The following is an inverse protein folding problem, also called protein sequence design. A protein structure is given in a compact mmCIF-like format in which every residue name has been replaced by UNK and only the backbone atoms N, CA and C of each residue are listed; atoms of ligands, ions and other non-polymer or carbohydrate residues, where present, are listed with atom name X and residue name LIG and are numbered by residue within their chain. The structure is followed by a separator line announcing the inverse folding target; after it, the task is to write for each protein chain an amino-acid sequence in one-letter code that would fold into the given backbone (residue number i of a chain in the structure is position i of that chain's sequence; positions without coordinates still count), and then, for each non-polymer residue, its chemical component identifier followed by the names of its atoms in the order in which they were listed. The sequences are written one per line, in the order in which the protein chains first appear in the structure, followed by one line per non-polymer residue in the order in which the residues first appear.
data_IF_601550806170
#
_entry.id   IF_601550806170
#
_cell.length_a   1.000
_cell.length_b   1.000
_cell.length_c   1.000
_cell.angle_alpha   90.00
_cell.angle_beta   90.00
_cell.angle_gamma   90.00
#
_symmetry.space_group_name_H-M   'P 1'
#
loop_
_entity.id
_entity.type
_entity.pdbx_description
1 polymer ?
#
# COMPACT_ATOMS: atom_id res chain seq x y z
N UNK A 1 11.61 2.30 16.23
CA UNK A 1 10.78 1.60 16.86
C UNK A 1 11.14 0.74 18.14
N UNK A 2 11.90 -0.08 18.03
CA UNK A 2 11.96 -1.49 18.82
C UNK A 2 12.95 -1.07 20.02
N UNK A 3 14.24 -0.22 19.95
CA UNK A 3 14.71 0.37 20.86
C UNK A 3 14.56 2.01 21.62
N UNK A 4 13.12 2.09 21.15
CA UNK A 4 13.03 3.51 21.76
C UNK A 4 12.10 2.95 22.62
N UNK A 5 12.18 4.24 23.90
CA UNK A 5 10.98 3.98 24.83
C UNK A 5 9.68 4.81 24.19
N UNK A 6 8.64 3.72 24.42
CA UNK A 6 7.28 4.13 24.01
C UNK A 6 7.20 3.58 23.06
N UNK A 7 6.00 3.86 22.57
CA UNK A 7 5.10 3.31 21.27
C UNK A 7 5.70 3.44 19.92
N UNK A 8 5.45 2.78 19.03
CA UNK A 8 5.65 3.51 17.25
C UNK A 8 4.52 3.38 16.95
N UNK A 9 4.39 5.04 16.34
CA UNK A 9 2.53 4.94 15.29
C UNK A 9 2.78 4.53 14.17
N UNK A 10 2.43 3.81 13.26
CA UNK A 10 2.59 3.89 11.65
C UNK A 10 1.11 4.06 11.03
N UNK A 11 1.38 5.20 10.38
CA UNK A 11 0.14 5.61 10.15
C UNK A 11 0.55 5.03 8.56
N UNK A 12 -0.34 3.86 7.80
CA UNK A 12 -0.49 3.52 6.68
C UNK A 12 -1.90 3.95 5.83
N UNK A 13 -2.02 4.01 4.31
CA UNK A 13 -3.43 4.39 3.67
C UNK A 13 -4.26 2.65 3.35
N UNK A 14 -3.39 1.83 3.79
CA UNK A 14 -3.29 0.56 2.83
C UNK A 14 -3.66 0.04 4.01
N UNK A 15 -5.38 -0.63 4.28
CA UNK A 15 -6.14 -1.19 4.91
C UNK A 15 -5.41 -2.81 5.02
N UNK A 16 -5.27 -3.11 3.29
CA UNK A 16 -5.26 -4.56 3.02
C UNK A 16 -3.82 -4.93 3.65
N UNK A 17 -2.96 -4.48 3.86
CA UNK A 17 -0.97 -4.47 3.69
C UNK A 17 -1.48 -4.60 5.40
N UNK A 18 -2.23 -3.70 6.52
CA UNK A 18 -1.72 -3.56 7.85
C UNK A 18 -1.67 -4.68 8.09
N UNK A 19 -2.77 -6.05 7.94
CA UNK A 19 -3.09 -6.84 8.63
C UNK A 19 -1.45 -8.07 8.55
N UNK A 20 -0.97 -7.46 7.38
CA UNK A 20 -0.24 -8.68 6.63
C UNK A 20 1.68 -8.48 7.19
N UNK A 21 1.34 -7.17 7.11
CA UNK A 21 2.23 -5.83 8.13
C UNK A 21 2.86 -6.36 9.21
N UNK A 22 1.52 -6.84 10.61
CA UNK A 22 1.52 -6.83 11.65
C UNK A 22 1.76 -8.22 11.84
N UNK A 23 1.11 -9.31 10.73
CA UNK A 23 1.52 -10.66 11.12
C UNK A 23 3.26 -11.39 10.74
N UNK A 24 3.65 -9.81 9.94
CA UNK A 24 4.78 -10.99 9.80
C UNK A 24 5.80 -10.15 10.77
N UNK A 25 5.25 -9.04 11.39
CA UNK A 25 6.32 -8.50 12.66
C UNK A 25 6.03 -9.27 14.14
N UNK A 26 4.49 -9.93 14.01
CA UNK A 26 4.47 -10.78 15.20
C UNK A 26 5.39 -11.88 15.17
N UNK A 27 5.49 -12.38 13.97
CA UNK A 27 5.95 -13.89 13.72
C UNK A 27 7.69 -13.41 13.97
N UNK A 28 7.89 -12.41 14.06
CA UNK A 28 9.58 -12.19 14.50
C UNK A 28 9.75 -11.53 16.05
N UNK A 29 8.61 -12.01 16.58
CA UNK A 29 8.62 -12.05 18.38
C UNK A 29 8.20 -10.40 18.46
N UNK A 30 7.78 -9.63 17.58
CA UNK A 30 7.74 -8.14 18.13
C UNK A 30 6.05 -8.06 18.43
N UNK A 31 5.73 -7.45 19.62
CA UNK A 31 3.95 -7.25 19.54
C UNK A 31 3.90 -5.76 18.93
N UNK A 32 2.92 -6.16 18.00
CA UNK A 32 2.31 -5.53 17.27
C UNK A 32 0.77 -5.49 16.80
N UNK A 33 0.26 -4.44 16.56
CA UNK A 33 -1.03 -4.19 16.36
C UNK A 33 -1.47 -3.71 15.31
N UNK A 34 -2.73 -3.33 15.06
CA UNK A 34 -3.91 -2.76 14.21
C UNK A 34 -5.04 -1.82 14.10
N UNK A 35 -5.05 -1.02 13.55
CA UNK A 35 -7.00 -0.19 13.81
C UNK A 35 -6.65 0.56 12.61
N UNK A 36 -8.16 -0.34 11.78
CA UNK A 36 -8.92 0.27 10.76
C UNK A 36 -10.37 0.47 10.76
N UNK A 37 -10.69 0.20 9.53
CA UNK A 37 -12.04 0.25 9.31
C UNK A 37 -13.00 -0.63 9.16
N UNK A 38 -12.31 -1.47 9.60
CA UNK A 38 -12.57 -2.81 9.49
C UNK A 38 -13.41 -3.55 10.61
N UNK A 39 -12.77 -3.08 11.93
CA UNK A 39 -12.37 -3.68 13.12
C UNK A 39 -13.93 -2.78 13.86
N UNK A 40 -14.51 -3.41 14.91
CA UNK A 40 -15.49 -3.35 15.38
C UNK A 40 -15.16 -2.39 16.80
N UNK A 41 -15.79 -1.36 17.53
CA UNK A 41 -15.36 -0.38 18.55
C UNK A 41 -14.95 -1.49 19.81
N UNK A 42 -15.67 -2.45 20.27
CA UNK A 42 -15.11 -3.62 20.96
C UNK A 42 -13.33 -3.82 20.72
N UNK A 43 -13.17 -4.15 19.68
CA UNK A 43 -11.56 -4.89 19.06
C UNK A 43 -10.58 -3.31 18.95
N UNK A 44 -11.01 -2.51 18.96
CA UNK A 44 -10.58 -1.28 18.85
C UNK A 44 -9.99 -0.83 20.29
N UNK A 45 -11.17 -1.14 21.31
CA UNK A 45 -10.70 -0.94 22.46
C UNK A 45 -9.76 -1.73 23.29
N UNK A 46 -10.18 -2.96 23.10
CA UNK A 46 -8.90 -4.21 23.91
C UNK A 46 -8.05 -3.89 22.46
N UNK A 47 -7.33 -3.25 21.67
CA UNK A 47 -5.99 -2.96 20.87
C UNK A 47 -5.51 -1.84 22.02
N UNK A 48 -6.14 -0.88 21.94
CA UNK A 48 -6.01 0.30 23.07
C UNK A 48 -5.63 -0.03 24.48
N UNK A 49 -5.90 -0.97 25.01
CA UNK A 49 -6.14 -1.03 26.17
C UNK A 49 -4.88 -2.09 26.24
N UNK A 50 -4.32 -3.26 25.18
CA UNK A 50 -3.02 -3.44 25.66
C UNK A 50 -1.97 -2.71 24.93
N UNK A 51 -2.20 -2.03 24.34
CA UNK A 51 -0.89 -0.27 24.09
C UNK A 51 -1.00 0.11 25.62
N UNK A 52 -1.75 0.25 25.99
CA UNK A 52 -1.31 1.07 28.29
C UNK A 52 -0.87 0.14 28.35
N UNK A 53 -0.99 -1.25 28.47
CA UNK A 53 -0.64 -1.94 29.06
C UNK A 53 0.83 -2.47 28.88
N UNK A 54 1.60 -2.06 27.60
CA UNK A 54 2.99 -2.24 27.04
C UNK A 54 2.86 -3.55 26.41
N UNK A 55 1.87 -3.92 25.89
CA UNK A 55 1.85 -5.99 25.02
C UNK A 55 1.48 -5.03 23.73
N UNK A 56 1.68 -3.71 23.17
CA UNK A 56 1.82 -3.30 21.60
C UNK A 56 2.90 -2.09 21.66
N UNK A 57 4.22 -2.70 20.65
CA UNK A 57 5.23 -1.48 20.39
C UNK A 57 4.97 -1.17 19.38
N UNK A 58 4.37 -1.68 18.76
CA UNK A 58 4.09 -1.10 17.23
C UNK A 58 2.55 -0.87 16.81
N UNK A 59 2.23 -0.02 16.58
CA UNK A 59 0.44 0.17 16.05
C UNK A 59 0.66 0.70 14.73
N UNK A 60 -0.13 0.04 14.04
CA UNK A 60 -0.80 0.49 12.37
C UNK A 60 -2.26 1.28 12.95
N UNK A 61 -1.84 2.52 12.59
CA UNK A 61 -3.40 3.26 12.18
C UNK A 61 -3.53 3.91 10.83
N UNK A 62 -5.11 3.64 10.22
CA UNK A 62 -5.50 4.18 9.25
C UNK A 62 -5.37 5.61 9.52
N UNK A 63 -4.96 5.90 8.64
CA UNK A 63 -4.99 8.07 8.92
C UNK A 63 -6.46 8.48 9.02
N UNK A 64 -7.49 8.19 8.87
CA UNK A 64 -9.00 8.60 9.42
C UNK A 64 -9.44 8.18 10.46
N UNK A 65 -8.75 7.38 11.32
CA UNK A 65 -8.66 7.03 12.56
C UNK A 65 -8.03 8.08 13.80
N UNK A 66 -7.18 8.99 13.24
CA UNK A 66 -6.33 9.79 14.23
C UNK A 66 -6.98 11.16 15.50
N UNK A 67 -8.24 11.49 14.13
CA UNK A 67 -9.67 12.38 14.97
C UNK A 67 -10.18 12.08 15.07
N UNK A 68 -10.61 10.23 15.69
CA UNK A 68 -11.82 9.82 16.48
C UNK A 68 -11.50 10.58 18.05
N UNK A 69 -12.21 10.92 18.64
CA UNK A 69 -12.56 11.52 19.87
C UNK A 69 -11.80 9.79 20.92
N UNK A 70 -11.70 9.01 20.66
CA UNK A 70 -11.31 7.61 21.88
C UNK A 70 -10.10 7.24 21.35
N UNK A 71 -9.44 7.77 19.79
CA UNK A 71 -7.66 7.36 19.53
C UNK A 71 -6.96 9.33 20.41
N UNK A 72 -7.68 9.92 20.15
CA UNK A 72 -7.47 11.61 21.29
C UNK A 72 -7.07 11.13 22.03
N UNK A 73 -7.94 10.59 23.37
CA UNK A 73 -8.06 10.34 24.64
C UNK A 73 -6.99 9.18 24.66
N UNK A 74 -6.85 8.46 24.00
CA UNK A 74 -6.19 7.64 24.17
C UNK A 74 -4.69 7.58 24.20
N UNK A 75 -4.09 8.62 23.19
CA UNK A 75 -2.98 9.00 22.71
C UNK A 75 -2.31 10.00 23.87
N UNK A 76 -3.40 10.07 24.88
CA UNK A 76 -2.83 11.50 26.05
C UNK A 76 -2.26 10.34 27.02
N UNK A 77 -2.72 9.44 26.83
CA UNK A 77 -2.10 8.37 28.17
C UNK A 77 -1.22 7.21 27.92
N UNK A 78 -0.26 7.40 26.62
CA UNK A 78 0.97 7.11 26.04
C UNK A 78 1.70 7.31 25.80
N UNK A 79 3.16 7.29 26.29
CA UNK A 79 3.96 7.86 25.16
C UNK A 79 4.68 7.23 23.97
N UNK A 80 4.47 8.01 22.74
CA UNK A 80 4.53 8.24 21.22
C UNK A 80 6.16 8.38 20.79
N UNK A 81 7.07 7.09 21.04
CA UNK A 81 8.38 7.58 20.60
C UNK A 81 8.58 8.10 19.15
N UNK A 82 7.86 7.64 18.19
CA UNK A 82 8.23 7.90 17.05
C UNK A 82 6.85 7.67 16.40
N UNK A 83 6.51 8.33 15.00
CA UNK A 83 5.59 8.60 14.27
C UNK A 83 6.50 7.79 12.93
N UNK A 84 5.69 6.84 12.18
CA UNK A 84 5.96 6.28 11.29
C UNK A 84 5.55 6.69 10.19
N UNK A 85 5.47 7.50 9.25
CA UNK A 85 4.37 7.83 8.03
C UNK A 85 4.79 6.82 6.82
N UNK A 86 3.90 5.93 6.30
CA UNK A 86 3.98 5.22 5.26
C UNK A 86 3.58 5.91 3.69
N UNK A 87 3.54 5.23 2.53
CA UNK A 87 3.03 6.29 1.50
C UNK A 87 2.88 8.02 1.76
N UNK A 88 4.23 8.65 2.41
CA UNK A 88 3.69 9.86 2.49
C UNK A 88 4.00 10.99 1.49
N UNK A 89 3.87 10.63 -0.38
CA UNK A 89 3.45 11.19 -1.23
C UNK A 89 2.07 11.60 -1.13
N UNK A 90 1.26 10.99 -0.78
CA UNK A 90 -0.19 10.91 -0.36
C UNK A 90 -0.81 12.37 0.40
N UNK A 91 0.69 13.03 1.44
CA UNK A 91 0.20 14.35 2.02
C UNK A 91 0.05 15.62 0.58
N UNK A 92 1.03 15.45 -0.48
CA UNK A 92 0.84 16.77 -1.22
C UNK A 92 0.03 15.99 -2.18
N UNK A 93 -0.46 17.17 -2.80
CA UNK A 93 -1.62 17.27 -3.96
C UNK A 93 -0.96 16.97 -5.29
N UNK A 94 0.13 17.15 -5.67
CA UNK A 94 1.38 16.85 -6.40
C UNK A 94 1.61 15.41 -6.52
N UNK A 95 1.72 15.05 -5.51
CA UNK A 95 1.64 13.14 -5.44
C UNK A 95 0.64 12.37 -6.58
N UNK A 96 1.01 11.35 -7.06
CA UNK A 96 -0.16 10.54 -7.91
C UNK A 96 -1.20 10.01 -6.73
N UNK A 97 -1.35 9.94 -5.61
CA UNK A 97 -2.42 9.19 -4.67
C UNK A 97 -2.63 10.26 -3.33
N UNK A 98 -3.01 11.61 -3.74
CA UNK A 98 -3.14 12.56 -2.99
C UNK A 98 -4.78 12.06 -2.54
N UNK A 99 -4.07 12.40 -1.46
CA UNK A 99 -5.30 11.34 0.24
C UNK A 99 -5.63 12.58 1.79
N UNK A 100 -6.86 13.33 1.37
CA UNK A 100 -7.18 14.30 2.20
C UNK A 100 -7.18 14.30 3.41
N UNK A 101 -7.30 12.54 3.96
CA UNK A 101 -6.70 12.11 5.01
C UNK A 101 -5.49 12.46 6.15
N UNK A 102 -4.67 12.71 5.22
CA UNK A 102 -3.22 12.93 5.48
C UNK A 102 -2.55 13.95 5.74
N UNK A 103 -3.67 15.22 5.32
CA UNK A 103 -3.76 16.29 6.41
C UNK A 103 -3.67 16.81 7.74
N UNK A 104 -4.60 15.74 8.23
CA UNK A 104 -4.58 15.60 9.06
C UNK A 104 -3.61 15.17 10.51
N UNK A 105 -2.42 14.39 9.82
CA UNK A 105 -1.39 14.17 10.32
C UNK A 105 -0.91 14.88 11.19
N UNK A 106 -0.42 15.82 9.98
CA UNK A 106 -0.10 17.30 10.84
C UNK A 106 -0.37 17.74 12.00
N UNK A 107 -1.84 17.65 12.28
CA UNK A 107 -2.93 18.29 13.07
C UNK A 107 -2.64 17.18 14.30
N UNK A 108 -2.30 15.79 13.68
CA UNK A 108 -2.59 15.31 14.73
C UNK A 108 -1.18 15.18 15.54
N UNK A 109 0.03 15.40 14.99
CA UNK A 109 1.53 15.79 15.60
C UNK A 109 1.30 16.74 16.65
N UNK A 110 0.74 18.08 15.94
CA UNK A 110 0.48 19.10 17.08
C UNK A 110 0.06 19.35 18.14
N UNK A 111 -0.99 18.16 18.54
CA UNK A 111 -1.30 17.63 19.57
C UNK A 111 -1.18 17.14 20.59
N UNK A 112 0.45 16.42 20.35
CA UNK A 112 1.24 15.61 20.87
C UNK A 112 1.93 16.63 21.78
N UNK A 113 1.84 16.31 23.47
CA UNK A 113 2.29 17.11 24.11
C UNK A 113 4.01 17.09 23.96
N UNK A 114 5.15 15.57 23.74
CA UNK A 114 6.38 15.71 23.50
C UNK A 114 5.72 15.41 21.94
N UNK A 115 7.12 16.18 20.97
CA UNK A 115 7.00 15.70 19.55
C UNK A 115 7.89 14.72 19.69
N UNK A 116 7.19 13.58 18.57
CA UNK A 116 7.95 12.28 18.55
C UNK A 116 8.74 12.74 17.48
N UNK A 117 10.00 11.18 17.27
CA UNK A 117 10.78 10.97 16.01
C UNK A 117 9.83 10.84 14.70
N UNK A 118 9.32 11.74 13.58
CA UNK A 118 8.70 11.69 12.69
C UNK A 118 9.70 11.24 11.59
N UNK A 119 9.34 9.92 10.90
CA UNK A 119 9.90 9.15 9.84
C UNK A 119 8.78 9.33 8.51
N UNK A 120 8.69 9.81 7.48
CA UNK A 120 8.57 9.65 6.16
C UNK A 120 8.79 8.98 5.13
N UNK A 121 8.45 7.81 4.50
CA UNK A 121 8.25 6.89 3.74
C UNK A 121 7.52 7.23 2.26
N UNK A 122 8.14 7.02 1.34
CA UNK A 122 7.44 6.58 -0.02
C UNK A 122 8.33 6.31 -0.71
N UNK A 123 7.92 5.41 -1.75
CA UNK A 123 8.58 4.58 -3.07
C UNK A 123 8.91 5.73 -4.21
N UNK A 124 7.89 6.91 -4.32
CA UNK A 124 7.74 7.18 -5.54
C UNK A 124 7.54 9.06 -4.89
N UNK A 125 8.63 9.69 -5.22
CA UNK A 125 7.93 11.55 -4.99
C UNK A 125 9.34 12.31 -5.61
N UNK A 126 8.70 12.79 -6.22
CA UNK A 126 10.18 14.58 -7.12
C UNK A 126 10.21 15.13 -6.38
N UNK A 127 11.11 16.01 -6.33
CA UNK A 127 11.56 17.02 -5.67
C UNK A 127 10.59 17.79 -5.13
N UNK A 128 9.12 18.24 -5.64
CA UNK A 128 8.62 19.07 -5.10
C UNK A 128 7.65 18.25 -4.12
N UNK A 129 7.19 17.11 -4.24
CA UNK A 129 6.44 16.21 -3.33
C UNK A 129 7.50 16.11 -2.16
N UNK A 130 8.83 15.77 -2.20
CA UNK A 130 9.59 15.78 -0.91
C UNK A 130 9.76 17.42 -0.27
N UNK A 131 9.52 18.60 -1.17
CA UNK A 131 8.76 19.43 -0.10
C UNK A 131 8.15 19.80 0.76
N UNK A 132 7.21 19.30 0.13
CA UNK A 132 5.41 19.66 0.25
C UNK A 132 5.80 18.34 1.59
N UNK A 133 5.84 17.04 1.51
CA UNK A 133 6.26 16.30 2.80
C UNK A 133 6.99 17.42 4.07
N UNK A 134 8.16 17.27 3.98
CA UNK A 134 8.72 18.35 5.13
C UNK A 134 8.23 19.45 5.04
N UNK A 135 7.52 19.98 4.55
CA UNK A 135 6.39 21.83 5.09
C UNK A 135 5.52 20.88 5.60
N UNK A 136 4.72 20.16 4.95
CA UNK A 136 3.28 19.95 5.70
C UNK A 136 3.44 18.78 6.67
N UNK A 137 4.29 18.15 6.75
CA UNK A 137 4.74 17.39 8.00
C UNK A 137 5.44 18.33 8.99
N UNK A 138 5.77 19.56 8.66
CA UNK A 138 7.11 20.06 9.76
C UNK A 138 8.08 20.17 10.15
N UNK A 139 8.73 18.69 9.09
CA UNK A 139 9.72 18.24 9.46
C UNK A 139 10.90 19.63 9.83
N UNK A 140 11.30 19.08 10.99
CA UNK A 140 12.67 20.24 11.13
C UNK A 140 14.24 19.17 11.12
N UNK A 141 14.66 19.94 9.86
CA UNK A 141 16.36 19.59 9.53
C UNK A 141 16.42 18.13 9.04
N UNK A 142 15.54 17.70 8.60
CA UNK A 142 15.08 15.94 8.19
C UNK A 142 16.64 15.68 7.67
N UNK A 143 17.16 14.50 8.02
CA UNK A 143 17.86 13.94 7.36
C UNK A 143 16.56 13.12 6.05
N UNK A 144 17.49 13.59 4.47
CA UNK A 144 16.68 12.91 3.44
C UNK A 144 17.58 11.77 3.10
N UNK A 145 16.94 10.57 2.81
CA UNK A 145 17.96 9.94 1.64
C UNK A 145 17.36 9.30 0.40
N UNK A 146 17.59 9.08 -0.09
CA UNK A 146 17.44 8.80 -1.85
C UNK A 146 18.30 7.86 -2.72
N UNK A 147 17.59 6.24 -2.62
CA UNK A 147 18.19 5.42 -3.02
C UNK A 147 18.39 5.56 -4.44
N UNK A 148 17.61 6.45 -5.64
CA UNK A 148 17.68 6.54 -6.97
C UNK A 148 16.21 5.28 -7.54
N UNK A 149 15.92 5.74 -8.57
CA UNK A 149 15.09 5.19 -9.12
C UNK A 149 15.32 4.33 -10.12
N UNK A 150 16.79 3.81 -10.57
CA UNK A 150 17.01 2.83 -11.63
C UNK A 150 16.97 1.76 -10.78
N UNK A 151 16.54 0.46 -11.34
CA UNK A 151 16.47 -0.62 -10.98
C UNK A 151 16.61 -1.58 -11.93
N UNK A 152 18.11 -1.84 -12.02
CA UNK A 152 19.09 -2.72 -12.38
C UNK A 152 18.51 -4.46 -13.51
N UNK A 153 17.39 -4.66 -12.80
CA UNK A 153 16.65 -5.51 -13.10
C UNK A 153 15.20 -5.79 -13.19
N UNK A 154 14.91 -4.26 -13.76
CA UNK A 154 13.93 -4.23 -14.57
C UNK A 154 14.14 -3.17 -15.61
N UNK A 155 13.51 -4.47 -17.24
CA UNK A 155 13.81 -3.91 -18.50
C UNK A 155 12.19 -3.36 -19.11
N UNK A 156 12.64 -2.17 -19.10
CA UNK A 156 11.33 -1.58 -19.81
C UNK A 156 11.14 -1.60 -21.39
N UNK A 157 10.13 -1.71 -21.97
CA UNK A 157 10.02 -1.48 -23.69
C UNK A 157 8.45 -1.29 -23.81
N UNK A 158 9.03 -0.34 -24.97
CA UNK A 158 7.79 0.25 -25.66
C UNK A 158 7.60 -1.15 -26.66
N UNK A 159 5.85 -1.84 -27.07
CA UNK A 159 5.85 -2.41 -28.13
C UNK A 159 4.95 -1.68 -28.97
N UNK A 160 4.70 -1.26 -30.33
CA UNK A 160 3.99 -0.45 -30.82
C UNK A 160 3.38 -1.79 -32.09
N UNK A 161 2.70 -2.62 -30.96
CA UNK A 161 1.82 -4.06 -31.17
C UNK A 161 0.60 -3.60 -32.31
N UNK A 162 0.81 -4.29 -33.89
CA UNK A 162 -0.41 -3.84 -34.28
C UNK A 162 -1.85 -4.36 -33.83
N UNK A 163 -1.90 -5.68 -33.10
CA UNK A 163 -3.00 -6.40 -32.55
C UNK A 163 -2.55 -6.67 -31.15
N UNK A 164 -3.09 -5.75 -30.23
CA UNK A 164 -2.31 -5.57 -28.74
C UNK A 164 -2.80 -7.02 -28.17
N UNK A 165 -3.89 -7.56 -28.01
CA UNK A 165 -4.37 -9.05 -27.27
C UNK A 165 -3.60 -10.20 -28.35
N UNK A 166 -3.29 -10.07 -29.61
CA UNK A 166 -2.19 -11.43 -30.50
C UNK A 166 -0.92 -11.29 -29.38
N UNK A 167 -0.44 -9.81 -29.06
CA UNK A 167 1.03 -9.66 -28.81
C UNK A 167 0.81 -10.25 -27.24
N UNK A 168 -0.20 -9.71 -26.40
CA UNK A 168 -0.05 -10.52 -25.50
C UNK A 168 -0.04 -11.67 -24.87
N UNK A 169 -1.00 -12.65 -25.63
CA UNK A 169 -1.19 -13.82 -26.14
C UNK A 169 0.26 -14.56 -26.05
N UNK A 170 0.88 -14.17 -27.49
CA UNK A 170 1.88 -14.47 -27.45
C UNK A 170 3.22 -14.42 -26.32
N UNK A 171 3.04 -13.27 -25.72
CA UNK A 171 4.42 -12.90 -24.83
C UNK A 171 4.42 -13.74 -23.19
N UNK A 172 2.51 -13.93 -22.89
CA UNK A 172 2.22 -15.05 -21.54
C UNK A 172 2.60 -16.56 -21.66
N UNK A 173 2.37 -16.87 -23.37
CA UNK A 173 2.45 -18.25 -23.66
C UNK A 173 3.73 -18.16 -23.65
N UNK A 174 4.84 -17.44 -23.91
CA UNK A 174 5.99 -17.50 -24.50
C UNK A 174 6.88 -17.51 -22.67
N UNK A 175 6.26 -17.23 -21.78
CA UNK A 175 6.48 -17.20 -20.10
C UNK A 175 5.59 -18.11 -19.45
N UNK A 176 6.07 -19.20 -19.81
CA UNK A 176 5.80 -20.39 -18.99
C UNK A 176 5.68 -20.57 -17.69
N UNK A 177 4.49 -20.37 -17.25
CA UNK A 177 5.03 -20.57 -15.75
C UNK A 177 5.15 -19.49 -14.89
N UNK A 178 5.34 -18.70 -15.39
CA UNK A 178 5.72 -17.15 -14.82
C UNK A 178 4.38 -16.44 -14.47
N UNK A 179 4.30 -15.86 -13.27
CA UNK A 179 3.55 -14.73 -12.81
C UNK A 179 3.70 -13.35 -13.24
N UNK A 180 2.10 -12.80 -13.49
CA UNK A 180 2.44 -11.45 -14.20
C UNK A 180 1.49 -10.91 -14.37
N UNK A 181 1.11 -9.35 -14.38
CA UNK A 181 0.23 -8.33 -13.85
C UNK A 181 0.49 -7.76 -15.61
N UNK A 182 -1.41 -7.63 -15.80
CA UNK A 182 -1.74 -7.08 -17.27
C UNK A 182 -3.04 -5.65 -16.52
N UNK A 183 -2.22 -4.74 -16.80
CA UNK A 183 -2.78 -3.15 -16.62
C UNK A 183 -3.96 -3.04 -17.57
N UNK A 184 -4.93 -2.64 -17.24
CA UNK A 184 -5.94 -2.22 -18.62
C UNK A 184 -6.31 -1.05 -17.46
N UNK A 185 -6.92 0.41 -18.60
CA UNK A 185 -7.01 1.46 -18.24
C UNK A 185 -8.86 1.34 -17.62
N UNK A 186 -9.53 0.45 -18.53
CA UNK A 186 -10.95 0.49 -18.19
C UNK A 186 -11.63 -0.96 -17.85
N UNK A 187 -12.50 -0.91 -16.95
CA UNK A 187 -12.74 -2.29 -16.52
C UNK A 187 -13.31 -3.12 -17.22
N UNK A 188 -14.21 -2.36 -18.55
CA UNK A 188 -14.28 -3.20 -20.19
C UNK A 188 -13.23 -3.83 -20.59
N UNK A 189 -11.94 -3.38 -20.34
CA UNK A 189 -10.46 -3.45 -20.93
C UNK A 189 -9.97 -4.70 -20.38
N UNK A 190 -10.39 -4.95 -18.94
CA UNK A 190 -9.95 -5.80 -17.99
C UNK A 190 -10.40 -7.00 -18.49
N UNK A 191 -11.98 -7.18 -18.36
CA UNK A 191 -13.16 -8.13 -18.70
C UNK A 191 -13.07 -8.85 -19.91
N UNK A 192 -12.47 -8.02 -21.20
CA UNK A 192 -12.08 -8.70 -22.56
C UNK A 192 -10.71 -9.15 -22.30
N UNK A 193 -10.00 -9.02 -21.67
CA UNK A 193 -8.60 -9.40 -22.26
C UNK A 193 -8.63 -10.30 -20.96
N UNK A 194 -9.44 -10.34 -19.81
CA UNK A 194 -9.28 -11.76 -18.84
C UNK A 194 -9.90 -13.21 -19.42
N UNK A 195 -11.09 -12.48 -20.60
CA UNK A 195 -11.93 -13.52 -21.23
C UNK A 195 -11.18 -13.90 -22.26
N UNK A 196 -10.80 -13.41 -23.10
CA UNK A 196 -9.72 -13.86 -24.16
C UNK A 196 -8.27 -14.71 -23.64
N UNK A 197 -7.77 -14.71 -21.91
CA UNK A 197 -7.11 -15.53 -21.84
C UNK A 197 -7.68 -16.59 -21.44
N UNK A 198 -8.62 -16.37 -20.64
CA UNK A 198 -9.24 -18.11 -20.39
C UNK A 198 -9.54 -18.95 -21.12
N UNK A 199 -10.15 -18.52 -22.74
CA UNK A 199 -10.32 -18.85 -23.81
C UNK A 199 -9.48 -19.47 -24.81
N UNK A 200 -8.06 -19.00 -23.86
CA UNK A 200 -6.44 -19.64 -24.79
C UNK A 200 -5.90 -20.65 -23.47
N UNK A 201 -6.79 -20.91 -22.38
CA UNK A 201 -6.50 -22.05 -21.32
C UNK A 201 -5.67 -21.50 -20.71
N UNK A 202 -4.80 -20.00 -20.65
CA UNK A 202 -4.25 -19.81 -19.88
C UNK A 202 -5.18 -19.20 -18.43
N UNK A 203 -4.27 -20.18 -16.86
CA UNK A 203 -5.01 -19.73 -15.69
C UNK A 203 -4.76 -18.04 -15.27
N UNK A 204 -5.87 -17.15 -15.46
CA UNK A 204 -5.90 -15.85 -15.09
C UNK A 204 -7.14 -15.21 -13.98
N UNK A 205 -6.93 -14.30 -13.15
CA UNK A 205 -8.11 -13.61 -12.52
C UNK A 205 -8.26 -12.36 -12.94
N UNK A 206 -9.42 -11.72 -12.55
CA UNK A 206 -9.82 -10.17 -12.42
C UNK A 206 -9.82 -9.84 -11.52
N UNK A 207 -9.53 -8.02 -11.64
CA UNK A 207 -9.28 -7.55 -10.32
C UNK A 207 -10.07 -5.74 -10.92
N UNK A 208 -11.35 -5.04 -10.56
CA UNK A 208 -11.23 -4.08 -10.54
C UNK A 208 -12.55 -3.39 -10.01
N UNK A 209 -12.87 -2.30 -9.44
CA UNK A 209 -13.89 -1.76 -8.46
C UNK A 209 -15.29 -1.91 -9.09
N UNK A 210 -15.69 -2.90 -10.32
CA UNK A 210 -17.04 -3.31 -10.54
C UNK A 210 -17.50 -4.75 -9.87
N UNK A 211 -16.22 -5.27 -9.34
CA UNK A 211 -16.36 -7.02 -8.38
C UNK A 211 -16.71 -6.32 -7.41
N UNK A 212 -17.43 -7.00 -6.66
CA UNK A 212 -17.92 -7.03 -5.00
C UNK A 212 -16.32 -7.13 -4.37
N UNK A 213 -16.46 -6.77 -2.83
CA UNK A 213 -15.58 -7.47 -1.76
C UNK A 213 -15.16 -8.74 -1.85
N UNK A 214 -15.95 -10.20 -2.01
CA UNK A 214 -15.64 -11.77 -1.99
C UNK A 214 -14.98 -11.74 -2.99
N UNK A 215 -15.45 -11.50 -3.99
CA UNK A 215 -14.91 -11.75 -5.72
C UNK A 215 -13.32 -10.97 -5.87
N UNK A 216 -12.97 -10.00 -4.92
CA UNK A 216 -11.98 -9.57 -5.17
C UNK A 216 -10.98 -9.62 -4.14
N UNK A 217 -11.21 -10.59 -2.84
CA UNK A 217 -10.39 -11.28 -1.89
C UNK A 217 -10.19 -12.66 -3.06
N UNK A 218 -10.92 -13.10 -3.24
CA UNK A 218 -11.05 -14.35 -3.89
C UNK A 218 -10.03 -14.19 -5.15
N UNK A 219 -10.02 -13.65 -6.21
CA UNK A 219 -8.97 -13.43 -7.60
C UNK A 219 -7.63 -13.00 -6.70
N UNK A 220 -8.06 -12.18 -5.51
CA UNK A 220 -6.28 -11.82 -4.93
C UNK A 220 -5.50 -12.97 -4.11
N UNK A 221 -6.25 -13.56 -4.01
CA UNK A 221 -5.83 -15.22 -2.50
C UNK A 221 -5.37 -16.04 -4.05
N UNK A 222 -6.05 -16.62 -4.84
CA UNK A 222 -6.11 -16.85 -5.77
C UNK A 222 -4.58 -16.84 -6.73
N UNK A 223 -4.19 -15.70 -7.00
CA UNK A 223 -3.02 -15.09 -7.84
C UNK A 223 -1.69 -15.33 -6.90
N UNK A 224 -2.32 -14.77 -5.15
CA UNK A 224 -1.22 -15.03 -4.58
C UNK A 224 -0.64 -16.20 -4.33
N UNK A 225 -1.48 -17.45 -4.24
CA UNK A 225 -0.95 -18.83 -3.56
C UNK A 225 -1.32 -19.29 -4.82
N UNK A 226 -0.62 -18.71 -6.22
CA UNK A 226 -0.24 -19.41 -7.74
C UNK A 226 -1.57 -20.04 -8.12
N UNK A 227 -2.93 -19.83 -7.76
CA UNK A 227 -3.83 -20.91 -8.44
C UNK A 227 -4.27 -20.25 -9.66
N UNK A 228 -3.40 -18.52 -10.15
CA UNK A 228 -3.58 -18.12 -11.34
C UNK A 228 -2.15 -17.70 -11.33
N UNK A 229 -2.11 -17.41 -12.75
CA UNK A 229 -0.39 -17.17 -13.04
C UNK A 229 -0.52 -15.65 -13.85
N UNK A 230 -1.56 -15.31 -14.05
CA UNK A 230 -2.05 -13.79 -14.50
C UNK A 230 -2.69 -13.10 -13.98
N UNK A 231 -2.41 -11.95 -13.38
CA UNK A 231 -3.55 -10.87 -12.70
C UNK A 231 -4.12 -9.63 -14.26
N UNK A 232 -5.47 -9.76 -13.83
CA UNK A 232 -5.75 -8.89 -15.35
C UNK A 232 -6.48 -7.63 -14.20
N UNK A 233 -5.84 -6.38 -14.21
CA UNK A 233 -6.44 -5.37 -13.13
C UNK A 233 -6.78 -3.84 -13.53
N UNK A 234 -7.45 -3.07 -13.01
CA UNK A 234 -7.27 -1.28 -13.26
C UNK A 234 -6.27 -1.25 -11.67
N UNK A 235 -5.77 -0.22 -12.06
CA UNK A 235 -5.40 0.70 -10.78
C UNK A 235 -5.28 0.30 -9.73
N UNK A 236 -6.90 -0.38 -9.51
CA UNK A 236 -6.91 -0.65 -8.20
C UNK A 236 -6.68 -2.05 -7.60
N UNK A 237 -5.77 -2.56 -8.63
CA UNK A 237 -4.88 -3.64 -7.86
C UNK A 237 -3.65 -3.09 -8.09
N UNK A 238 -3.18 -3.66 -7.10
CA UNK A 238 -1.30 -3.32 -7.05
C UNK A 238 -0.82 -2.55 -5.58
N UNK A 239 -1.74 -1.86 -5.17
CA UNK A 239 -0.97 -1.10 -3.72
C UNK A 239 -0.80 -2.40 -2.70
N UNK A 240 -0.58 -2.79 -1.99
CA UNK A 240 -0.26 -3.71 -0.91
C UNK A 240 -0.59 -5.32 -1.51
N UNK A 241 0.06 -5.42 -2.23
CA UNK A 241 0.28 -7.14 -2.81
C UNK A 241 1.83 -7.13 -2.52
N UNK A 242 1.43 -8.48 -1.95
CA UNK A 242 2.95 -8.58 -1.80
C UNK A 242 3.46 -9.95 -2.09
N UNK A 243 3.69 -10.38 -3.39
CA UNK A 243 4.27 -11.46 -3.82
C UNK A 243 5.51 -11.04 -4.99
N UNK A 244 6.40 -12.04 -4.30
CA UNK A 244 7.70 -11.78 -4.42
C UNK A 244 8.54 -12.53 -5.85
N UNK A 245 7.33 -13.32 -6.82
CA UNK A 245 7.66 -13.86 -8.05
C UNK A 245 7.11 -13.11 -9.20
N UNK A 246 6.52 -12.13 -9.58
CA UNK A 246 6.21 -11.28 -10.37
C UNK A 246 6.94 -10.99 -11.15
N UNK A 247 6.90 -11.71 -12.68
CA UNK A 247 8.30 -11.84 -13.43
C UNK A 247 8.06 -10.92 -14.62
N UNK A 248 6.72 -10.21 -15.08
CA UNK A 248 6.26 -9.05 -15.66
C UNK A 248 5.22 -8.14 -15.59
N UNK A 249 5.21 -7.29 -16.21
CA UNK A 249 3.98 -5.89 -15.93
C UNK A 249 3.51 -5.61 -17.03
N UNK A 250 2.40 -5.73 -18.28
CA UNK A 250 1.95 -5.05 -19.05
C UNK A 250 0.97 -4.35 -18.99
N UNK A 251 1.38 -3.03 -19.54
CA UNK A 251 0.29 -2.40 -19.08
C UNK A 251 -0.55 -2.18 -20.85
N UNK A 252 -1.69 -2.40 -20.92
CA UNK A 252 -2.54 -2.44 -22.27
C UNK A 252 -3.06 -1.24 -22.50
N UNK A 253 -2.44 0.02 -21.84
CA UNK A 253 -3.06 1.29 -22.30
C UNK A 253 -1.37 1.94 -21.83
N UNK A 254 -1.03 3.00 -22.62
CA UNK A 254 -0.07 3.89 -21.84
C UNK A 254 -0.72 4.29 -20.90
N UNK A 255 0.24 4.07 -19.72
CA UNK A 255 0.45 4.37 -18.08
C UNK A 255 0.20 6.12 -18.51
N UNK A 256 -0.32 7.16 -17.49
CA UNK A 256 -0.06 8.49 -17.75
C UNK A 256 1.28 9.25 -16.85
N UNK A 257 1.86 8.54 -16.19
CA UNK A 257 3.63 8.72 -15.69
C UNK A 257 3.85 7.57 -16.15
N UNK A 258 5.44 7.66 -15.81
CA UNK A 258 6.60 6.44 -15.06
C UNK A 258 6.57 6.12 -13.87
N UNK A 259 5.31 6.69 -13.13
CA UNK A 259 5.18 6.91 -11.77
C UNK A 259 4.18 5.96 -11.25
#
# INVERSE_FOLDING_TARGET
AIILDGITIVISPLISLMKGQVDNIKNIGIKSAYINSTLSDSEINSILNDVIEDEVKILYVAPERLESTEFLNFITRVKVAQIAIDEAHCISQWGHDFRSSYRRISRFIDLLVDRPIITAFTATATEEVRRDIINLLKLNEPKVFITGFDRKNLKITIEKAVIKKQYILNYISSSEGASGIVYCATRKDVDMVYEMLIANNIKAERYHAGLNDEERKEAQERFIYDKADVMVATNAFGMGIDKPDIRYVIHYNMPKSLE
#
